data_IF_113250682763
#
_entry.id   IF_113250682763
#
_cell.length_a   1.000
_cell.length_b   1.000
_cell.length_c   1.000
_cell.angle_alpha   90.00
_cell.angle_beta   90.00
_cell.angle_gamma   90.00
#
_symmetry.space_group_name_H-M   'P 1'
#
loop_
_entity.id
_entity.type
_entity.pdbx_description
1 polymer ?
#
# COMPACT_ATOMS: atom_id res chain seq x y z
N UNK A 1 4.30 26.51 27.31
CA UNK A 1 4.16 26.68 26.12
C UNK A 1 5.24 26.24 25.03
N UNK A 2 4.88 25.07 24.30
CA UNK A 2 5.78 24.44 23.19
C UNK A 2 5.59 25.36 22.27
N UNK A 3 6.85 25.89 21.86
CA UNK A 3 7.07 26.43 20.71
C UNK A 3 6.68 25.43 19.81
N UNK A 4 5.87 26.15 19.14
CA UNK A 4 5.06 25.06 18.02
C UNK A 4 6.28 26.09 16.73
N UNK A 5 7.37 25.25 16.54
CA UNK A 5 8.13 25.94 15.30
C UNK A 5 7.19 25.46 14.07
N UNK A 6 6.57 26.88 13.14
CA UNK A 6 6.14 26.37 11.67
C UNK A 6 6.97 25.47 11.13
N UNK A 7 6.66 24.49 10.26
CA UNK A 7 6.40 23.17 9.70
C UNK A 7 8.40 22.91 9.88
N UNK A 8 7.90 21.49 10.85
CA UNK A 8 9.36 20.11 10.85
C UNK A 8 8.71 19.53 9.71
N UNK A 9 10.07 19.40 8.81
CA UNK A 9 10.35 18.74 7.89
C UNK A 9 10.28 17.27 8.68
N UNK A 10 9.45 16.50 8.20
CA UNK A 10 9.61 14.57 8.50
C UNK A 10 9.97 13.98 6.86
N UNK A 11 10.32 12.52 7.38
CA UNK A 11 10.70 12.15 6.32
C UNK A 11 9.92 10.99 6.38
N UNK A 12 9.29 11.03 4.98
CA UNK A 12 8.02 10.00 4.41
C UNK A 12 8.82 8.65 3.65
N UNK A 13 8.17 8.04 3.50
CA UNK A 13 8.58 6.50 2.23
C UNK A 13 7.13 6.50 1.89
N UNK A 14 6.23 6.75 0.89
CA UNK A 14 5.58 6.09 0.02
C UNK A 14 5.80 5.43 -0.93
N UNK A 15 6.69 4.51 -1.22
CA UNK A 15 6.69 3.21 -1.86
C UNK A 15 7.22 2.16 -1.06
N UNK A 16 6.57 1.58 -0.40
CA UNK A 16 7.38 0.14 0.50
C UNK A 16 6.06 -0.84 0.49
N UNK A 17 7.19 -1.84 0.42
CA UNK A 17 6.43 -3.31 0.06
C UNK A 17 6.44 -3.81 1.15
N UNK A 18 5.99 -5.21 1.68
CA UNK A 18 5.87 -5.39 2.98
C UNK A 18 6.13 -7.28 2.52
N UNK A 19 6.03 -8.00 3.67
CA UNK A 19 6.24 -9.67 3.38
C UNK A 19 4.71 -9.99 2.98
N UNK A 20 4.49 -8.68 2.53
CA UNK A 20 2.71 -9.72 2.39
C UNK A 20 2.61 -9.79 0.47
N UNK A 21 3.70 -8.61 0.03
CA UNK A 21 4.08 -8.68 -1.68
C UNK A 21 4.59 -9.95 -2.60
N UNK A 22 3.85 -10.36 -3.37
CA UNK A 22 4.34 -11.34 -4.15
C UNK A 22 5.51 -11.61 -4.01
N UNK A 23 6.29 -10.41 -4.71
CA UNK A 23 7.77 -10.33 -5.03
C UNK A 23 8.66 -9.77 -3.89
N UNK A 24 8.29 -10.24 -2.65
CA UNK A 24 8.74 -9.99 -1.35
C UNK A 24 9.94 -11.24 -1.57
N UNK A 25 10.94 -10.86 -0.71
CA UNK A 25 12.35 -11.89 -0.82
C UNK A 25 12.60 -12.09 0.41
N UNK A 26 11.84 -11.59 1.51
CA UNK A 26 11.74 -12.21 2.82
C UNK A 26 10.51 -12.21 3.84
N UNK A 27 10.15 -13.34 3.93
CA UNK A 27 8.65 -13.49 4.86
C UNK A 27 8.73 -14.11 5.86
N UNK A 28 9.64 -14.08 6.79
CA UNK A 28 9.58 -14.70 8.27
C UNK A 28 8.67 -14.19 8.80
N UNK A 29 8.82 -14.86 10.34
CA UNK A 29 7.43 -14.33 11.49
C UNK A 29 8.14 -13.23 11.75
N UNK A 30 9.63 -12.73 11.82
CA UNK A 30 10.20 -11.53 12.27
C UNK A 30 9.89 -10.30 11.48
N UNK A 31 9.66 -10.03 9.66
CA UNK A 31 9.74 -9.58 8.75
C UNK A 31 9.48 -8.41 9.28
N UNK A 32 8.51 -8.03 9.80
CA UNK A 32 7.62 -6.99 10.35
C UNK A 32 8.28 -5.49 10.82
N UNK A 33 8.73 -7.01 12.69
CA UNK A 33 9.59 -6.18 13.68
C UNK A 33 10.76 -5.47 12.67
N UNK A 34 11.84 -6.20 11.51
CA UNK A 34 12.45 -6.48 11.20
C UNK A 34 12.30 -4.57 9.99
N UNK A 35 11.45 -4.80 9.68
CA UNK A 35 10.73 -3.58 8.85
C UNK A 35 10.64 -1.82 9.70
N UNK A 36 10.48 -2.31 10.67
CA UNK A 36 9.42 -1.27 11.71
C UNK A 36 11.12 -0.63 12.03
N UNK A 37 12.03 -1.28 12.18
CA UNK A 37 13.06 -1.29 13.13
C UNK A 37 14.04 -0.34 12.10
N UNK A 38 13.82 -0.82 10.72
CA UNK A 38 14.34 -0.15 10.03
C UNK A 38 14.40 1.15 9.48
N UNK A 39 12.90 1.40 9.33
CA UNK A 39 11.89 2.85 9.58
C UNK A 39 12.48 3.28 10.55
N UNK A 40 12.27 3.19 11.78
CA UNK A 40 13.05 3.99 13.56
C UNK A 40 14.71 4.53 13.36
N UNK A 41 15.61 3.35 12.38
CA UNK A 41 16.74 3.45 12.10
C UNK A 41 16.73 4.98 11.22
N UNK A 42 15.70 4.78 10.40
CA UNK A 42 15.97 5.84 8.71
C UNK A 42 14.85 7.39 9.67
N UNK A 43 15.08 7.12 10.74
CA UNK A 43 13.87 8.57 11.12
C UNK A 43 12.79 9.07 10.65
N UNK A 44 11.81 7.49 9.87
CA UNK A 44 10.85 7.61 8.60
C UNK A 44 9.02 7.69 9.75
N UNK A 45 8.61 8.41 9.51
CA UNK A 45 7.57 9.19 9.83
C UNK A 45 6.13 8.81 9.85
N UNK A 46 6.35 8.47 8.34
CA UNK A 46 5.05 8.28 7.51
C UNK A 46 5.17 7.14 6.58
N UNK A 47 4.57 6.06 6.50
CA UNK A 47 4.75 5.06 5.09
C UNK A 47 3.31 4.78 4.73
N UNK A 48 3.76 4.49 2.97
CA UNK A 48 2.27 4.31 2.28
C UNK A 48 3.06 2.37 1.83
N UNK A 49 2.26 1.76 2.33
CA UNK A 49 1.96 0.56 2.31
C UNK A 49 1.71 0.03 1.21
N UNK A 50 2.39 -0.33 -0.13
CA UNK A 50 1.99 -0.44 -1.65
C UNK A 50 2.58 -1.35 -2.54
N UNK A 51 1.82 -2.69 -1.73
CA UNK A 51 2.34 -4.24 -1.53
C UNK A 51 1.66 -4.44 -3.21
N UNK A 52 2.20 -5.49 -3.95
CA UNK A 52 1.45 -5.30 -5.22
C UNK A 52 0.04 -6.28 -5.04
N UNK A 53 -0.90 -5.79 -6.00
CA UNK A 53 -1.56 -5.87 -6.07
C UNK A 53 -2.92 -6.88 -4.33
N UNK A 54 -2.54 -6.18 -3.83
CA UNK A 54 -2.79 -7.05 -2.12
C UNK A 54 -2.85 -5.55 -1.03
N UNK A 55 -4.28 -5.47 -0.32
CA UNK A 55 -4.53 -4.41 0.58
C UNK A 55 -4.41 -5.53 1.95
N UNK A 56 -3.22 -5.80 2.44
CA UNK A 56 -3.23 -6.80 3.90
C UNK A 56 -3.60 -6.31 4.88
N UNK A 57 -4.87 -5.95 5.48
CA UNK A 57 -5.61 -5.38 6.64
C UNK A 57 -4.65 -5.88 7.66
N UNK A 58 -4.86 -7.16 7.59
CA UNK A 58 -4.09 -7.64 9.34
C UNK A 58 -2.71 -7.36 9.98
N UNK A 59 -1.97 -7.33 8.28
CA UNK A 59 -0.48 -6.64 8.50
C UNK A 59 -0.28 -4.73 8.81
N UNK A 60 -0.70 -4.21 8.29
CA UNK A 60 -1.38 -3.00 8.22
C UNK A 60 -1.57 -2.73 9.82
N UNK A 61 -2.68 -2.90 10.42
CA UNK A 61 -2.86 -2.60 11.83
C UNK A 61 -1.54 -3.50 12.56
N UNK A 62 -1.34 -5.03 12.06
CA UNK A 62 0.45 -5.23 13.06
C UNK A 62 1.14 -4.21 13.32
N UNK A 63 1.70 -3.73 11.85
CA UNK A 63 2.66 -2.91 11.61
C UNK A 63 1.95 -1.86 12.65
N UNK A 64 0.75 -1.12 12.69
CA UNK A 64 0.88 -0.25 13.56
C UNK A 64 0.29 -0.52 15.41
N UNK A 65 0.30 -1.21 15.30
CA UNK A 65 0.77 -2.18 16.59
C UNK A 65 1.88 -1.98 17.33
N UNK A 66 2.74 -2.44 16.39
CA UNK A 66 4.35 -2.49 16.74
C UNK A 66 5.06 -1.25 16.34
N UNK A 67 4.85 -0.49 15.64
CA UNK A 67 5.20 0.86 15.78
C UNK A 67 3.70 2.17 15.36
N UNK A 68 3.60 2.71 16.65
CA UNK A 68 2.60 3.73 17.03
C UNK A 68 2.96 5.05 16.18
N UNK A 69 3.98 5.07 16.67
CA UNK A 69 4.79 6.65 16.60
C UNK A 69 4.94 6.91 14.77
N UNK A 70 4.55 5.67 13.70
CA UNK A 70 4.67 5.92 12.59
C UNK A 70 3.45 5.64 11.81
N UNK A 71 2.72 6.42 11.31
CA UNK A 71 1.72 6.24 10.33
C UNK A 71 1.90 5.61 9.41
N UNK A 72 1.32 4.68 9.52
CA UNK A 72 0.85 3.54 8.00
C UNK A 72 -0.35 3.94 7.34
N UNK A 73 -0.15 4.33 5.98
CA UNK A 73 -1.01 4.78 4.99
C UNK A 73 -1.47 3.37 4.27
N UNK A 74 -2.81 2.85 4.50
CA UNK A 74 -3.19 1.94 3.15
C UNK A 74 -2.38 2.16 1.73
N UNK A 75 -2.44 1.14 1.13
CA UNK A 75 -2.17 1.54 -0.53
C UNK A 75 -2.19 0.15 -1.17
N UNK A 76 -1.63 0.20 -2.31
CA UNK A 76 -1.27 -0.82 -3.54
C UNK A 76 -0.64 0.01 -4.22
N UNK A 77 0.20 -0.74 -5.30
CA UNK A 77 0.72 -0.42 -6.41
C UNK A 77 -0.03 -2.13 -7.80
N UNK A 78 -0.43 -1.47 -8.03
CA UNK A 78 -0.91 -1.75 -9.57
C UNK A 78 -0.52 -1.89 -11.30
N UNK A 79 -0.50 -2.68 -11.79
CA UNK A 79 -0.15 -2.28 -13.24
C UNK A 79 -1.21 -2.13 -14.11
N UNK A 80 -0.89 -1.28 -14.88
CA UNK A 80 -2.25 -0.79 -16.28
C UNK A 80 -1.58 -2.04 -17.63
N UNK A 81 -2.48 -2.19 -17.87
CA UNK A 81 -2.61 -2.74 -19.22
C UNK A 81 -2.19 -2.35 -20.79
N UNK A 82 -1.91 -1.07 -20.44
CA UNK A 82 -2.19 0.18 -22.19
C UNK A 82 -0.68 0.35 -22.08
N UNK A 83 0.60 -0.30 -21.62
CA UNK A 83 1.78 0.20 -22.02
C UNK A 83 2.58 -1.06 -21.92
N UNK A 84 3.23 -1.48 -23.06
CA UNK A 84 3.98 -2.66 -23.27
C UNK A 84 5.44 -2.48 -22.11
N UNK A 85 5.38 -1.21 -21.84
CA UNK A 85 6.29 -1.04 -20.56
C UNK A 85 5.98 -1.37 -19.03
N UNK A 86 4.84 -1.79 -18.91
CA UNK A 86 4.40 -2.52 -17.47
C UNK A 86 4.54 -0.76 -16.79
N UNK A 87 3.12 0.00 -17.13
CA UNK A 87 3.57 1.04 -16.29
C UNK A 87 2.90 0.80 -14.74
N UNK A 88 3.55 1.10 -13.58
CA UNK A 88 3.24 1.15 -12.29
C UNK A 88 2.11 2.24 -11.81
N UNK A 89 1.07 1.97 -11.38
CA UNK A 89 0.44 2.94 -10.81
C UNK A 89 0.16 2.86 -8.95
N UNK A 90 0.54 3.66 -8.49
CA UNK A 90 0.31 3.49 -6.45
C UNK A 90 -0.77 4.28 -6.17
N UNK A 91 -1.41 3.75 -5.75
CA UNK A 91 -2.73 4.16 -4.67
C UNK A 91 -2.90 4.26 -3.51
N UNK A 92 -2.32 5.24 -2.99
CA UNK A 92 -2.11 5.62 -1.37
C UNK A 92 -4.01 6.16 -0.75
N UNK A 93 -3.95 5.69 -0.03
CA UNK A 93 -5.36 5.92 0.67
C UNK A 93 -5.52 6.27 2.04
N UNK A 94 -5.96 6.92 2.38
CA UNK A 94 -6.25 7.77 4.30
C UNK A 94 -5.74 6.93 4.86
N UNK A 95 -5.18 7.55 6.12
CA UNK A 95 -4.39 6.41 6.85
C UNK A 95 -5.52 6.32 8.23
N UNK A 96 -6.97 6.82 8.07
CA UNK A 96 -8.22 6.78 8.62
C UNK A 96 -9.28 5.77 8.08
N UNK A 97 -8.99 5.65 6.75
CA UNK A 97 -9.53 4.56 6.00
C UNK A 97 -10.57 3.27 6.89
N UNK A 98 -11.72 3.23 6.39
CA UNK A 98 -12.13 2.03 6.90
C UNK A 98 -11.47 0.74 5.92
N UNK A 99 -10.43 0.07 6.58
CA UNK A 99 -9.50 -1.31 6.03
C UNK A 99 -10.29 -1.96 6.09
N UNK A 100 -11.05 -2.76 7.03
CA UNK A 100 -12.12 -3.87 6.28
C UNK A 100 -13.43 -3.27 4.90
N UNK A 101 -13.95 -1.93 4.44
CA UNK A 101 -14.50 -1.79 3.37
C UNK A 101 -13.66 -1.68 2.34
N UNK A 102 -12.44 -1.04 2.49
CA UNK A 102 -11.54 -0.64 1.29
C UNK A 102 -10.92 -2.14 0.97
N UNK A 103 -10.73 -3.25 1.84
CA UNK A 103 -10.22 -4.56 1.67
C UNK A 103 -10.84 -5.41 0.98
N UNK A 104 -12.42 -5.40 1.76
CA UNK A 104 -13.37 -6.07 0.85
C UNK A 104 -13.94 -5.23 -0.46
N UNK A 105 -13.84 -4.26 -0.92
CA UNK A 105 -13.98 -3.65 -2.20
C UNK A 105 -12.82 -4.08 -3.16
N UNK A 106 -11.82 -3.77 -2.54
CA UNK A 106 -10.74 -4.27 -3.93
C UNK A 106 -10.19 -5.45 -3.89
N UNK A 107 -10.69 -6.06 -2.95
CA UNK A 107 -10.73 -8.05 -2.78
C UNK A 107 -11.38 -8.41 -4.29
N UNK A 108 -13.03 -7.85 -4.16
CA UNK A 108 -14.17 -8.13 -4.51
C UNK A 108 -13.57 -7.47 -6.68
N UNK A 109 -12.73 -6.68 -6.64
CA UNK A 109 -12.26 -6.21 -7.66
C UNK A 109 -11.23 -7.08 -8.41
N UNK A 110 -10.42 -7.39 -7.52
CA UNK A 110 -9.61 -7.94 -7.28
C UNK A 110 -10.05 -9.60 -8.30
N UNK A 111 -11.08 -9.95 -7.52
CA UNK A 111 -11.78 -11.49 -7.93
C UNK A 111 -12.44 -11.33 -9.32
N UNK A 112 -12.67 -10.71 -9.95
CA UNK A 112 -13.42 -10.05 -11.09
C UNK A 112 -12.28 -9.78 -11.79
N UNK A 113 -11.14 -9.20 -11.78
CA UNK A 113 -10.31 -9.35 -12.85
C UNK A 113 -9.40 -10.53 -13.00
N UNK A 114 -8.97 -11.27 -11.56
CA UNK A 114 -8.67 -12.58 -12.10
C UNK A 114 -9.44 -13.40 -12.91
N UNK A 115 -10.19 -13.54 -12.70
CA UNK A 115 -11.85 -14.51 -13.12
C UNK A 115 -11.53 -14.32 -15.02
N UNK A 116 -11.52 -13.01 -15.38
CA UNK A 116 -11.20 -12.60 -16.62
C UNK A 116 -9.53 -12.58 -17.12
N UNK A 117 -8.63 -12.71 -15.86
CA UNK A 117 -7.14 -12.87 -16.73
C UNK A 117 -6.52 -14.01 -16.95
N UNK A 118 -7.05 -15.68 -16.34
CA UNK A 118 -6.74 -16.56 -16.21
C UNK A 118 -5.08 -17.27 -16.42
N UNK A 119 -4.49 -16.25 -15.49
CA UNK A 119 -3.07 -16.09 -15.90
C UNK A 119 -2.72 -15.80 -14.12
N UNK A 120 -1.22 -16.28 -13.81
CA UNK A 120 -0.24 -15.77 -12.94
C UNK A 120 -0.18 -14.55 -12.11
N UNK A 121 -0.16 -14.04 -11.20
CA UNK A 121 -0.39 -13.31 -10.60
C UNK A 121 0.23 -11.97 -10.99
N UNK A 122 1.68 -11.89 -11.40
CA UNK A 122 2.61 -11.33 -12.04
C UNK A 122 1.88 -10.89 -13.57
N UNK A 123 0.86 -10.85 -14.01
CA UNK A 123 0.21 -10.55 -15.58
C UNK A 123 -1.23 -10.50 -14.86
N UNK A 124 -0.98 -10.07 -13.78
CA UNK A 124 -2.68 -9.35 -13.85
C UNK A 124 -2.69 -8.05 -13.94
N UNK A 125 -3.52 -7.15 -14.69
CA UNK A 125 -3.38 -5.62 -15.21
C UNK A 125 -4.62 -4.94 -14.68
N UNK A 126 -4.90 -4.45 -14.31
CA UNK A 126 -6.21 -3.15 -14.35
C UNK A 126 -5.83 -2.27 -15.56
N UNK A 127 -7.16 -2.42 -16.43
CA UNK A 127 -7.19 -1.24 -16.99
C UNK A 127 -6.93 0.25 -16.14
N UNK A 128 -6.49 1.71 -16.80
CA UNK A 128 -6.38 2.91 -16.44
C UNK A 128 -7.96 3.15 -16.16
N UNK A 129 -8.45 3.44 -16.91
CA UNK A 129 -10.27 4.15 -16.27
C UNK A 129 -10.18 3.36 -14.95
N UNK A 130 -10.45 1.49 -15.01
CA UNK A 130 -10.61 0.98 -13.30
C UNK A 130 -9.98 1.32 -12.22
N UNK A 131 -8.96 2.03 -12.70
CA UNK A 131 -7.74 2.08 -11.26
C UNK A 131 -8.48 3.55 -11.24
N UNK A 132 -8.55 4.68 -11.96
CA UNK A 132 -9.10 6.14 -11.65
C UNK A 132 -10.32 6.07 -11.00
N UNK A 133 -11.07 5.01 -11.34
CA UNK A 133 -12.51 4.99 -11.47
C UNK A 133 -12.16 4.44 -9.02
N UNK A 134 -11.87 3.07 -9.06
CA UNK A 134 -11.17 3.14 -7.70
C UNK A 134 -10.77 4.05 -7.31
N UNK A 135 -10.05 4.53 -7.30
CA UNK A 135 -9.16 5.84 -6.78
C UNK A 135 -10.02 6.83 -6.20
N UNK A 136 -10.99 7.10 -6.97
CA UNK A 136 -11.92 8.53 -6.87
C UNK A 136 -13.36 7.66 -5.95
N UNK A 137 -13.74 6.28 -6.29
CA UNK A 137 -14.49 6.31 -5.11
C UNK A 137 -14.25 5.92 -3.66
N UNK A 138 -12.69 6.08 -3.60
CA UNK A 138 -12.24 5.60 -2.13
C UNK A 138 -11.25 7.19 -2.00
N UNK A 139 -11.27 8.20 -2.11
CA UNK A 139 -10.48 9.57 -2.32
C UNK A 139 -9.08 9.30 -2.19
N UNK A 140 -8.39 7.95 -3.02
CA UNK A 140 -7.14 7.85 -2.97
C UNK A 140 -6.04 9.19 -4.19
N UNK A 141 -5.35 8.65 -3.50
CA UNK A 141 -3.97 10.13 -4.38
C UNK A 141 -3.12 8.72 -4.96
N UNK A 142 -3.35 8.95 -6.44
CA UNK A 142 -2.75 8.72 -7.43
C UNK A 142 -1.12 8.75 -7.51
N UNK A 143 -0.24 7.92 -8.07
CA UNK A 143 1.11 8.28 -8.20
C UNK A 143 1.73 7.33 -9.16
#
# INVERSE_FOLDING_TARGET
MENTRGSEWNRWDLHLHTASSYDAKYKGNDADQLLCDALKKKHIKAVAITDHFIIDKDRIEHLRSIAPDIVFFPGVELRTDKNANNLHIILIFDCESRLSELTEDFNVTMYRKKAKAKEAPETIYWDFNDIVEFANEHDALIS
#
